data_IF_335853952209
#
_entry.id   IF_335853952209
#
_cell.length_a   1.000
_cell.length_b   1.000
_cell.length_c   1.000
_cell.angle_alpha   90.00
_cell.angle_beta   90.00
_cell.angle_gamma   90.00
#
_symmetry.space_group_name_H-M   'P 1'
#
loop_
_entity.id
_entity.type
_entity.pdbx_description
1 polymer ?
#
# COMPACT_ATOMS: atom_id res chain seq x y z
N UNK A 1 13.26 -9.20 26.97
CA UNK A 1 11.85 -9.35 26.56
C UNK A 1 11.38 -8.09 26.14
N UNK A 2 11.58 -7.61 24.45
CA UNK A 2 10.47 -6.92 23.54
C UNK A 2 11.18 -7.64 22.74
N UNK A 3 10.43 -8.85 22.13
CA UNK A 3 10.46 -9.03 20.92
C UNK A 3 9.07 -9.12 19.73
N UNK A 4 9.34 -9.26 18.62
CA UNK A 4 8.36 -8.64 17.70
C UNK A 4 7.78 -7.46 17.08
N UNK A 5 8.93 -7.08 15.60
CA UNK A 5 8.26 -6.16 14.96
C UNK A 5 8.63 -6.53 13.51
N UNK A 6 7.96 -7.99 13.42
CA UNK A 6 7.83 -8.05 11.98
C UNK A 6 6.02 -7.42 12.13
N UNK A 7 5.93 -5.94 11.41
CA UNK A 7 4.59 -5.56 11.58
C UNK A 7 3.79 -5.92 10.44
N UNK A 8 3.17 -6.89 11.08
CA UNK A 8 2.23 -7.56 9.54
C UNK A 8 0.90 -6.67 9.19
N UNK A 9 1.22 -6.25 7.89
CA UNK A 9 0.24 -5.33 7.58
C UNK A 9 -1.07 -6.07 6.87
N UNK A 10 -1.34 -7.38 7.69
CA UNK A 10 -2.41 -8.60 6.70
C UNK A 10 -3.49 -8.30 7.33
N UNK A 11 -4.91 -7.66 6.54
CA UNK A 11 -5.76 -7.75 6.94
C UNK A 11 -6.32 -6.07 6.99
N UNK A 12 -5.33 -5.38 6.46
CA UNK A 12 -5.99 -4.04 6.43
C UNK A 12 -5.76 -4.16 4.97
N UNK A 13 -6.61 -2.56 4.20
CA UNK A 13 -6.95 -2.58 2.80
C UNK A 13 -6.21 -0.84 2.75
N UNK A 14 -5.27 -0.90 1.71
CA UNK A 14 -3.95 -0.10 1.69
C UNK A 14 -4.20 0.75 0.59
N UNK A 15 -4.80 2.38 0.55
CA UNK A 15 -4.55 2.93 -0.79
C UNK A 15 -3.30 3.65 -1.05
N UNK A 16 -2.37 3.35 -1.88
CA UNK A 16 -1.18 4.21 -2.23
C UNK A 16 -1.59 5.26 -3.71
N UNK A 17 -0.72 6.61 -2.73
CA UNK A 17 -1.28 7.22 -3.76
C UNK A 17 0.04 8.10 -4.49
N UNK A 18 0.57 7.78 -5.50
CA UNK A 18 1.75 7.78 -6.21
C UNK A 18 1.88 8.42 -7.58
N UNK A 19 2.19 9.47 -8.10
CA UNK A 19 1.96 9.91 -9.44
C UNK A 19 3.12 8.71 -10.39
N UNK A 20 4.39 8.41 -10.26
CA UNK A 20 5.01 7.89 -10.82
C UNK A 20 4.96 6.35 -10.60
N UNK A 21 4.43 5.92 -12.16
CA UNK A 21 4.37 4.67 -12.67
C UNK A 21 4.94 3.26 -11.66
N UNK A 22 5.91 3.60 -12.29
CA UNK A 22 7.12 2.26 -11.20
C UNK A 22 7.11 2.09 -10.15
N UNK A 23 7.44 3.85 -9.33
CA UNK A 23 7.39 3.71 -8.12
C UNK A 23 6.12 3.43 -7.26
N UNK A 24 5.36 3.56 -8.04
CA UNK A 24 3.99 3.19 -7.47
C UNK A 24 3.68 2.06 -7.06
N UNK A 25 3.93 1.09 -8.40
CA UNK A 25 3.90 -0.35 -8.21
C UNK A 25 5.05 -1.40 -7.47
N UNK A 26 6.40 -0.65 -6.89
CA UNK A 26 7.30 -1.33 -6.21
C UNK A 26 6.68 -1.01 -4.84
N UNK A 27 6.16 -0.08 -4.65
CA UNK A 27 5.36 0.28 -3.55
C UNK A 27 4.83 -0.60 -2.96
N UNK A 28 3.51 -0.86 -3.84
CA UNK A 28 2.13 -1.18 -3.76
C UNK A 28 2.87 -2.93 -3.31
N UNK A 29 4.09 -3.57 -4.21
CA UNK A 29 4.01 -4.99 -4.09
C UNK A 29 4.85 -5.07 -2.43
N UNK A 30 5.89 -3.84 -2.40
CA UNK A 30 6.34 -3.67 -0.76
C UNK A 30 5.54 -4.31 0.49
N UNK A 31 4.10 -3.69 0.10
CA UNK A 31 2.96 -3.39 0.94
C UNK A 31 2.10 -5.00 1.10
N UNK A 32 1.96 -5.52 -0.23
CA UNK A 32 1.56 -6.33 -0.64
C UNK A 32 2.32 -7.90 -0.05
N UNK A 33 3.65 -7.30 -0.24
CA UNK A 33 4.56 -8.63 0.46
C UNK A 33 4.49 -8.60 2.22
N UNK A 34 4.01 -7.51 2.92
CA UNK A 34 3.68 -7.13 4.23
C UNK A 34 2.12 -8.00 4.30
N UNK A 35 1.60 -8.48 3.47
CA UNK A 35 0.31 -8.87 3.96
C UNK A 35 -1.01 -7.97 3.36
N UNK A 36 -0.93 -6.81 3.11
CA UNK A 36 -1.97 -6.00 2.84
C UNK A 36 -2.46 -6.14 1.30
N UNK A 37 -3.95 -5.41 1.31
CA UNK A 37 -4.61 -5.67 0.35
C UNK A 37 -4.17 -4.12 -0.42
N UNK A 38 -3.60 -4.14 -1.14
CA UNK A 38 -2.73 -2.56 -1.95
C UNK A 38 -3.80 -2.35 -3.18
N UNK A 39 -4.82 -1.25 -3.19
CA UNK A 39 -4.77 -0.14 -4.33
C UNK A 39 -3.89 0.66 -4.44
N UNK A 40 -3.75 0.99 -6.03
CA UNK A 40 -2.64 2.25 -6.13
C UNK A 40 -3.03 3.36 -6.90
N UNK A 41 -3.38 4.78 -6.86
CA UNK A 41 -3.82 5.83 -7.56
C UNK A 41 -2.71 6.49 -7.77
N UNK A 42 -3.30 7.06 -9.30
CA UNK A 42 -1.61 8.11 -10.01
C UNK A 42 -1.94 9.88 -8.89
N UNK A 43 -3.41 9.77 -8.68
CA UNK A 43 -3.19 10.91 -7.80
C UNK A 43 -4.39 10.88 -7.04
N UNK A 44 -4.57 12.47 -6.01
CA UNK A 44 -5.70 12.16 -5.31
C UNK A 44 -6.70 11.92 -5.72
N UNK A 45 -6.88 12.93 -6.43
CA UNK A 45 -8.41 12.90 -7.66
C UNK A 45 -8.46 11.83 -7.97
N UNK A 46 -8.06 10.75 -8.59
CA UNK A 46 -8.32 8.93 -8.55
C UNK A 46 -8.52 8.47 -7.63
N UNK A 47 -7.83 9.29 -6.34
CA UNK A 47 -7.89 7.95 -4.95
C UNK A 47 -9.29 8.02 -4.44
N UNK A 48 -9.96 9.21 -4.59
CA UNK A 48 -11.14 9.64 -4.25
C UNK A 48 -12.32 8.93 -5.08
N UNK A 49 -12.02 8.38 -6.14
CA UNK A 49 -12.74 7.99 -7.05
C UNK A 49 -13.14 6.27 -6.38
N UNK A 50 -12.10 5.78 -5.61
CA UNK A 50 -11.91 4.35 -5.23
C UNK A 50 -12.52 4.14 -4.26
N UNK A 51 -12.84 5.41 -3.02
CA UNK A 51 -13.23 5.40 -1.84
C UNK A 51 -15.10 5.06 -1.78
#
# INVERSE_FOLDING_TARGET
>A
MHNDTVTSLAGLSVLVIEDEAMLRRRIAAHIEALGADVTGAESLAAARQLL
#
